data_IF_778620032666
#
_entry.id   IF_778620032666
#
_cell.length_a   1.000
_cell.length_b   1.000
_cell.length_c   1.000
_cell.angle_alpha   90.00
_cell.angle_beta   90.00
_cell.angle_gamma   90.00
#
_symmetry.space_group_name_H-M   'P 1'
#
loop_
_entity.id
_entity.type
_entity.pdbx_description
1 polymer ?
#
# COMPACT_ATOMS: atom_id res chain seq x y z
N UNK A 1 8.66 -19.10 5.69
CA UNK A 1 7.68 -18.27 5.77
C UNK A 1 7.70 -17.17 6.97
N UNK A 2 8.94 -16.31 7.03
CA UNK A 2 9.61 -15.19 7.50
C UNK A 2 9.59 -14.23 6.63
N UNK A 3 9.75 -14.44 5.15
CA UNK A 3 10.15 -13.23 4.62
C UNK A 3 9.33 -12.92 3.36
N UNK A 4 8.21 -13.16 3.58
CA UNK A 4 6.98 -12.81 2.86
C UNK A 4 6.48 -11.14 3.75
N UNK A 5 6.65 -11.19 4.91
CA UNK A 5 6.07 -9.60 5.70
C UNK A 5 7.16 -8.85 4.96
N UNK A 6 7.90 -8.77 4.79
CA UNK A 6 9.09 -7.53 4.66
C UNK A 6 8.55 -7.23 3.43
N UNK A 7 8.91 -8.05 1.98
CA UNK A 7 8.37 -7.21 1.38
C UNK A 7 6.68 -6.61 0.91
N UNK A 8 5.50 -7.09 1.78
CA UNK A 8 4.48 -6.37 1.88
C UNK A 8 4.22 -5.26 2.81
N UNK A 9 5.04 -5.17 3.54
CA UNK A 9 4.97 -3.83 4.65
C UNK A 9 5.74 -2.54 3.79
N UNK A 10 6.70 -3.31 2.67
CA UNK A 10 7.50 -1.84 1.83
C UNK A 10 6.86 -1.69 0.48
N UNK A 11 5.52 -2.67 0.09
CA UNK A 11 5.07 -2.25 -1.21
C UNK A 11 4.55 -0.86 -1.26
N UNK A 12 4.45 -0.60 -2.75
CA UNK A 12 4.03 0.62 -3.77
C UNK A 12 2.79 0.59 -2.79
N UNK A 13 1.91 -0.22 -2.70
CA UNK A 13 0.26 -0.17 -1.87
C UNK A 13 0.68 0.23 -0.57
N UNK A 14 1.53 0.44 0.17
CA UNK A 14 1.26 0.88 1.51
C UNK A 14 1.20 2.52 1.72
N UNK A 15 2.35 2.97 0.41
CA UNK A 15 2.60 4.56 0.20
C UNK A 15 1.21 5.22 -0.52
N UNK A 16 0.59 4.75 -1.45
CA UNK A 16 -0.63 5.04 -1.86
C UNK A 16 -1.75 5.23 -0.96
N UNK A 17 -1.97 3.98 -0.43
CA UNK A 17 -3.27 3.75 1.13
C UNK A 17 -2.54 4.60 2.00
N UNK A 18 -1.60 5.31 2.40
CA UNK A 18 -1.19 6.28 3.36
C UNK A 18 -1.98 7.92 2.80
N UNK A 19 -0.99 7.91 1.70
CA UNK A 19 -1.18 9.36 0.53
C UNK A 19 -2.88 9.31 0.39
N UNK A 20 -3.56 8.54 -0.05
CA UNK A 20 -5.08 8.59 -0.23
C UNK A 20 -6.13 8.85 1.13
N UNK A 21 -5.38 7.64 2.62
CA UNK A 21 -5.96 8.32 3.37
C UNK A 21 -5.39 9.86 4.08
N UNK A 22 -4.62 10.35 3.55
CA UNK A 22 -4.68 12.00 3.92
C UNK A 22 -5.33 13.26 3.25
N UNK A 23 -5.36 12.62 2.02
CA UNK A 23 -6.08 13.35 0.84
C UNK A 23 -7.53 13.19 0.76
N UNK A 24 -8.22 12.05 1.83
CA UNK A 24 -9.35 11.42 1.72
C UNK A 24 -10.09 11.29 0.58
N UNK A 25 -8.93 10.45 0.03
CA UNK A 25 -9.33 10.03 -1.25
C UNK A 25 -9.57 8.66 -1.98
N UNK A 26 -10.41 7.53 -2.34
CA UNK A 26 -10.13 6.20 -2.53
C UNK A 26 -8.43 6.04 -3.28
N UNK A 27 -8.10 5.24 -2.67
CA UNK A 27 -6.58 4.49 -3.12
C UNK A 27 -6.45 4.17 -4.34
N UNK A 28 -5.54 4.24 -5.24
CA UNK A 28 -5.24 3.57 -6.53
C UNK A 28 -4.07 2.53 -6.48
N UNK A 29 -4.66 1.40 -6.38
CA UNK A 29 -4.39 0.30 -6.44
C UNK A 29 -4.04 -0.44 -7.62
N UNK A 30 -2.69 -0.79 -8.29
CA UNK A 30 -2.46 -1.42 -9.15
C UNK A 30 -2.94 -3.01 -9.39
N UNK A 31 -4.05 -2.71 -9.52
CA UNK A 31 -4.88 -3.89 -10.16
C UNK A 31 -6.37 -4.52 -10.17
N UNK A 32 -7.24 -3.26 -9.60
CA UNK A 32 -8.39 -3.37 -10.00
C UNK A 32 -8.67 -2.58 -11.24
#
# INVERSE_FOLDING_TARGET
>A
EDAAWRTVAFSADRAEGVAAFNEKRKPQWPGV
#
